data_IF_516507335221
#
_entry.id   IF_516507335221
#
_cell.length_a   1.000
_cell.length_b   1.000
_cell.length_c   1.000
_cell.angle_alpha   90.00
_cell.angle_beta   90.00
_cell.angle_gamma   90.00
#
_symmetry.space_group_name_H-M   'P 1'
#
loop_
_entity.id
_entity.type
_entity.pdbx_description
1 polymer ?
#
# COMPACT_ATOMS: atom_id res chain seq x y z
N UNK A 1 17.63 -34.12 50.37
CA UNK A 1 17.27 -32.97 50.10
C UNK A 1 15.90 -32.80 51.02
N UNK A 2 16.14 -31.39 51.41
CA UNK A 2 15.03 -30.94 52.35
C UNK A 2 13.82 -30.48 51.77
N UNK A 3 13.29 -30.34 52.53
CA UNK A 3 11.47 -29.71 51.36
C UNK A 3 12.00 -28.15 51.75
N UNK A 4 13.00 -27.36 52.38
CA UNK A 4 13.42 -26.30 52.31
C UNK A 4 14.39 -25.41 51.45
N UNK A 5 15.42 -26.63 50.88
CA UNK A 5 15.89 -26.91 49.83
C UNK A 5 15.29 -26.63 48.71
N UNK A 6 14.22 -27.63 48.33
CA UNK A 6 13.32 -27.88 47.29
C UNK A 6 12.51 -26.44 46.78
N UNK A 7 11.45 -25.86 47.70
CA UNK A 7 11.45 -24.56 47.99
C UNK A 7 12.37 -23.60 47.65
N UNK A 8 13.44 -23.74 48.26
CA UNK A 8 14.40 -22.15 47.48
C UNK A 8 15.13 -22.43 46.31
N UNK A 9 15.06 -23.90 45.08
CA UNK A 9 15.59 -24.06 44.48
C UNK A 9 14.28 -23.94 43.24
N UNK A 10 13.16 -24.05 43.62
CA UNK A 10 11.82 -23.32 42.98
C UNK A 10 11.31 -21.90 42.84
N UNK A 11 12.16 -21.10 43.91
CA UNK A 11 12.03 -19.75 43.78
C UNK A 11 13.26 -19.20 42.64
N UNK A 12 14.10 -19.67 42.59
CA UNK A 12 15.44 -19.62 42.28
C UNK A 12 15.13 -20.02 40.37
N UNK A 13 14.23 -21.01 40.21
CA UNK A 13 14.06 -20.99 38.91
C UNK A 13 12.96 -19.92 38.55
N UNK A 14 11.87 -19.99 39.42
CA UNK A 14 10.38 -19.35 39.03
C UNK A 14 11.12 -17.37 38.93
N UNK A 15 12.05 -17.44 39.80
CA UNK A 15 12.30 -15.99 39.68
C UNK A 15 13.52 -16.26 38.04
N UNK A 16 14.50 -16.92 37.49
CA UNK A 16 15.00 -16.83 36.52
C UNK A 16 14.07 -16.66 35.26
N UNK A 17 12.52 -17.06 34.94
CA UNK A 17 11.77 -17.69 34.28
C UNK A 17 11.25 -16.57 34.16
N UNK A 18 10.86 -15.48 35.12
CA UNK A 18 10.48 -14.00 35.06
C UNK A 18 11.12 -13.13 34.57
N UNK A 19 12.83 -12.96 35.23
CA UNK A 19 13.66 -12.37 34.29
C UNK A 19 13.62 -12.54 32.90
N UNK A 20 13.67 -13.72 32.54
CA UNK A 20 13.76 -14.24 31.15
C UNK A 20 12.48 -13.69 30.10
N UNK A 21 11.15 -13.50 30.83
CA UNK A 21 9.98 -12.54 30.30
C UNK A 21 9.92 -11.39 30.00
N UNK A 22 10.41 -10.89 31.70
CA UNK A 22 10.79 -9.31 31.09
C UNK A 22 11.81 -8.56 30.01
N UNK A 23 12.91 -9.86 29.89
CA UNK A 23 14.19 -9.30 28.75
C UNK A 23 13.48 -9.40 27.11
N UNK A 24 12.58 -10.41 27.11
CA UNK A 24 12.23 -10.75 25.84
C UNK A 24 11.03 -9.75 25.58
N UNK A 25 10.13 -9.22 26.60
CA UNK A 25 9.51 -8.48 26.30
C UNK A 25 10.04 -6.94 25.92
N UNK A 26 10.86 -6.97 26.82
CA UNK A 26 11.94 -5.23 26.53
C UNK A 26 12.61 -5.72 25.12
N UNK A 27 13.56 -7.03 24.78
CA UNK A 27 13.88 -7.04 23.52
C UNK A 27 12.99 -6.84 22.19
N UNK A 28 11.65 -7.86 22.68
CA UNK A 28 10.75 -6.82 21.31
C UNK A 28 10.16 -6.20 21.32
N UNK A 29 9.99 -4.77 22.58
CA UNK A 29 9.47 -3.78 22.70
C UNK A 29 10.76 -2.42 21.88
N UNK A 30 11.99 -2.70 22.23
CA UNK A 30 12.92 -1.93 21.57
C UNK A 30 13.49 -2.43 20.01
N UNK A 31 12.98 -3.67 19.67
CA UNK A 31 13.05 -3.85 18.32
C UNK A 31 12.21 -3.84 17.65
N UNK A 32 10.67 -3.90 18.07
CA UNK A 32 9.67 -3.27 16.96
C UNK A 32 9.99 -1.51 17.15
N UNK A 33 10.64 -0.58 18.15
CA UNK A 33 10.34 0.89 18.08
C UNK A 33 11.78 0.52 16.72
N UNK A 34 12.90 0.20 17.16
CA UNK A 34 14.15 0.48 16.34
C UNK A 34 13.99 0.25 14.35
N UNK A 35 13.13 -0.38 14.34
CA UNK A 35 12.85 -1.25 12.91
C UNK A 35 11.69 0.00 12.43
N UNK A 36 10.94 0.68 13.79
CA UNK A 36 10.30 1.53 12.50
C UNK A 36 11.03 2.99 12.47
N UNK A 37 11.83 3.54 13.22
CA UNK A 37 12.72 4.40 13.14
C UNK A 37 13.85 4.11 11.97
N UNK A 38 13.96 3.10 11.72
CA UNK A 38 15.23 2.91 10.44
C UNK A 38 14.62 2.92 9.81
N UNK A 39 12.99 2.05 8.92
CA UNK A 39 12.23 2.11 7.86
C UNK A 39 11.71 3.47 7.75
N UNK A 40 11.52 4.01 8.57
CA UNK A 40 11.15 6.22 8.59
C UNK A 40 12.23 6.94 8.46
N UNK A 41 14.14 6.55 8.76
CA UNK A 41 14.56 6.99 8.01
C UNK A 41 15.55 6.32 6.73
N UNK A 42 15.32 5.24 6.41
CA UNK A 42 15.37 5.20 4.65
C UNK A 42 14.06 5.36 3.91
N UNK A 43 13.05 5.76 4.28
CA UNK A 43 12.11 6.67 3.88
C UNK A 43 12.38 8.22 3.36
N UNK A 44 13.19 8.84 4.39
CA UNK A 44 13.71 9.94 4.38
C UNK A 44 14.87 10.47 3.21
N UNK A 45 14.95 9.31 2.26
CA UNK A 45 15.80 9.44 0.81
C UNK A 45 14.99 10.34 -0.37
N UNK A 46 13.48 9.86 -0.15
CA UNK A 46 12.50 10.45 -0.87
C UNK A 46 11.87 11.91 0.05
N UNK A 47 11.87 13.07 -0.74
CA UNK A 47 11.34 14.12 0.14
C UNK A 47 10.42 14.14 -0.46
N UNK A 48 8.70 13.76 0.06
CA UNK A 48 7.75 13.80 -0.35
C UNK A 48 7.07 14.61 0.37
N UNK A 49 7.00 15.40 1.60
CA UNK A 49 6.79 16.41 2.02
C UNK A 49 6.34 17.33 1.14
N UNK A 50 6.46 17.93 -0.13
CA UNK A 50 5.93 18.41 -1.29
C UNK A 50 5.28 17.82 -2.40
N UNK A 51 5.07 16.42 -2.25
CA UNK A 51 4.29 16.32 -3.39
C UNK A 51 3.09 15.86 -3.13
N UNK A 52 1.98 16.39 -3.73
CA UNK A 52 0.76 16.43 -3.73
C UNK A 52 -0.34 15.33 -3.30
N UNK A 53 0.19 14.61 -4.24
CA UNK A 53 -0.27 12.97 -4.00
C UNK A 53 -0.06 12.27 -2.13
N UNK A 54 1.32 12.56 -1.80
CA UNK A 54 1.49 12.12 -0.86
C UNK A 54 0.55 12.88 0.59
N UNK A 55 0.62 14.36 0.24
CA UNK A 55 -0.38 15.09 1.16
C UNK A 55 -1.56 14.75 1.28
N UNK A 56 -2.15 14.56 -0.37
CA UNK A 56 -3.50 14.33 0.52
C UNK A 56 -4.20 12.69 0.71
N UNK A 57 -2.99 11.93 0.10
CA UNK A 57 -3.08 10.58 1.39
C UNK A 57 -2.76 10.70 2.62
N UNK A 58 -2.25 11.62 2.86
CA UNK A 58 -2.00 11.55 4.49
C UNK A 58 -2.96 12.14 5.23
N UNK A 59 -3.68 12.96 4.36
CA UNK A 59 -5.07 13.64 4.77
C UNK A 59 -6.15 12.30 4.98
N UNK A 60 -6.07 11.94 3.87
CA UNK A 60 -7.24 10.59 3.57
C UNK A 60 -7.08 9.39 4.32
N UNK A 61 -5.93 8.86 4.72
CA UNK A 61 -5.44 7.87 5.21
C UNK A 61 -3.78 7.82 5.66
N UNK A 62 -3.42 7.97 6.95
CA UNK A 62 -1.89 7.82 6.98
C UNK A 62 -1.05 6.12 6.37
N UNK A 63 -1.89 5.21 6.55
CA UNK A 63 -1.76 3.53 6.24
C UNK A 63 -1.20 3.84 4.20
N UNK A 64 -2.18 4.50 3.70
CA UNK A 64 -2.28 4.58 1.94
C UNK A 64 -0.91 5.73 1.64
N UNK A 65 -0.45 6.74 2.85
CA UNK A 65 0.67 7.30 2.40
C UNK A 65 1.60 7.00 2.68
N UNK A 66 2.05 6.09 3.47
CA UNK A 66 2.98 5.03 3.68
C UNK A 66 3.22 3.84 2.68
N UNK A 67 2.07 3.35 2.15
CA UNK A 67 2.15 2.56 1.18
C UNK A 67 3.11 3.10 -0.20
N UNK A 68 2.51 4.26 -0.56
CA UNK A 68 2.64 5.46 -1.33
C UNK A 68 4.71 5.63 -1.37
N UNK A 69 4.72 5.97 -0.14
CA UNK A 69 6.23 6.57 0.50
C UNK A 69 6.81 5.62 -0.02
N UNK A 70 6.92 3.95 0.44
CA UNK A 70 7.13 2.81 0.07
C UNK A 70 7.71 2.92 -1.45
N UNK A 71 6.37 2.69 -2.12
CA UNK A 71 6.35 2.38 -3.50
C UNK A 71 7.63 3.54 -4.18
N UNK A 72 7.23 5.19 -3.79
CA UNK A 72 8.56 5.79 -4.26
C UNK A 72 10.05 5.54 -3.97
N UNK A 73 10.18 5.42 -2.81
CA UNK A 73 11.51 4.53 -2.31
C UNK A 73 12.10 3.19 -3.27
N UNK A 74 11.33 2.88 -3.26
CA UNK A 74 11.44 1.91 -4.22
C UNK A 74 11.91 2.19 -5.34
N UNK A 75 11.30 2.67 -6.49
CA UNK A 75 11.94 3.25 -7.43
C UNK A 75 12.49 3.77 -7.37
N UNK A 76 13.57 4.55 -6.59
CA UNK A 76 14.48 5.07 -6.12
C UNK A 76 15.55 4.70 -6.23
N UNK A 77 15.30 3.54 -5.53
CA UNK A 77 16.48 1.94 -5.30
C UNK A 77 16.30 1.32 -6.84
N UNK A 78 18.14 1.50 -7.32
CA UNK A 78 18.59 0.11 -8.19
C UNK A 78 18.87 -1.11 -7.88
N UNK A 79 18.75 -1.48 -6.87
CA UNK A 79 19.24 -2.67 -6.50
C UNK A 79 18.08 -3.83 -6.39
N UNK A 80 16.97 -3.38 -6.63
CA UNK A 80 15.50 -4.39 -5.96
C UNK A 80 15.93 -5.66 -7.23
N UNK A 81 15.47 -7.20 -6.42
CA UNK A 81 15.53 -8.47 -7.30
C UNK A 81 14.38 -8.33 -7.58
N UNK A 82 13.43 -7.53 -7.12
CA UNK A 82 11.95 -8.01 -7.52
C UNK A 82 11.04 -6.73 -7.82
N UNK A 83 9.75 -6.94 -8.74
CA UNK A 83 9.84 -5.07 -8.79
C UNK A 83 8.20 -5.49 -8.38
N UNK A 84 7.46 -6.73 -8.44
CA UNK A 84 6.02 -7.15 -8.09
C UNK A 84 5.46 -6.58 -7.33
N UNK A 85 6.14 -6.56 -5.91
CA UNK A 85 5.73 -5.92 -4.57
C UNK A 85 5.50 -4.65 -4.85
N UNK A 86 6.59 -3.94 -5.49
CA UNK A 86 6.35 -2.40 -5.57
C UNK A 86 4.39 -1.92 -6.35
N UNK A 87 4.53 -2.96 -7.59
CA UNK A 87 3.09 -2.91 -8.50
C UNK A 87 1.87 -3.11 -7.40
N UNK A 88 2.15 -3.93 -6.75
CA UNK A 88 1.34 -4.44 -5.69
C UNK A 88 0.80 -3.35 -4.87
N UNK A 89 1.96 -2.87 -4.33
CA UNK A 89 1.63 -1.19 -3.62
C UNK A 89 0.95 -0.30 -3.87
N UNK A 90 1.17 0.15 -5.29
CA UNK A 90 0.51 0.67 -6.52
C UNK A 90 -0.98 0.02 -6.52
N UNK A 91 -1.24 -1.14 -6.72
CA UNK A 91 -2.73 -1.77 -6.75
C UNK A 91 -3.45 -0.80 -5.10
N UNK A 92 -3.04 -1.21 -3.86
CA UNK A 92 -3.06 -1.33 -2.62
C UNK A 92 -3.40 0.27 -2.45
N UNK A 93 -2.77 1.33 -2.91
CA UNK A 93 -3.14 2.71 -2.82
C UNK A 93 -4.41 3.34 -3.61
N UNK A 94 -4.53 2.76 -4.97
CA UNK A 94 -5.50 3.09 -5.88
C UNK A 94 -6.75 2.25 -5.47
N UNK A 95 -6.51 0.82 -4.66
CA UNK A 95 -7.85 0.14 -4.38
C UNK A 95 -8.56 1.07 -3.18
N UNK A 96 -7.39 1.54 -2.17
CA UNK A 96 -7.37 2.16 -0.82
C UNK A 96 -8.40 3.59 -1.04
N UNK A 97 -7.97 4.79 -1.62
CA UNK A 97 -8.79 5.79 -2.08
C UNK A 97 -9.80 5.80 -2.72
N UNK A 98 -9.97 4.72 -3.99
CA UNK A 98 -11.23 4.02 -4.04
C UNK A 98 -12.49 3.65 -3.42
N UNK A 99 -12.30 3.13 -1.95
CA UNK A 99 -12.95 2.42 -1.22
C UNK A 99 -12.98 3.45 -0.08
N UNK A 100 -12.33 4.38 0.29
CA UNK A 100 -12.37 5.71 1.45
C UNK A 100 -13.25 6.61 0.38
N UNK A 101 -12.96 7.02 -0.55
CA UNK A 101 -14.15 7.89 -1.38
C UNK A 101 -14.96 7.51 -1.63
N UNK A 102 -15.15 6.08 -2.64
CA UNK A 102 -16.91 6.03 -2.50
C UNK A 102 -17.37 4.57 -1.73
N UNK A 103 -17.44 4.44 -0.51
CA UNK A 103 -18.12 3.53 0.35
C UNK A 103 -19.12 2.63 -0.30
N UNK A 104 -19.23 1.97 -0.12
CA UNK A 104 -20.34 0.66 -0.79
C UNK A 104 -21.56 1.54 -0.36
N UNK A 105 -21.80 1.79 0.88
CA UNK A 105 -23.16 1.58 1.93
C UNK A 105 -23.32 3.28 0.86
N UNK A 106 -22.54 4.53 0.49
CA UNK A 106 -23.08 5.32 -0.38
C UNK A 106 -23.66 4.98 -2.08
N UNK A 107 -22.37 3.88 -2.13
CA UNK A 107 -22.53 3.73 -4.24
C UNK A 107 -24.00 2.87 -4.18
N UNK A 108 -24.14 1.67 -3.25
CA UNK A 108 -25.45 1.17 -3.52
C UNK A 108 -26.46 1.54 -3.81
N UNK A 109 -26.73 2.57 -2.58
CA UNK A 109 -27.90 3.38 -2.65
C UNK A 109 -28.17 4.57 -3.75
N UNK A 110 -27.04 4.94 -4.45
CA UNK A 110 -27.50 5.53 -6.02
C UNK A 110 -28.20 4.61 -7.00
N UNK A 111 -29.37 6.06 -7.35
CA UNK A 111 -30.47 5.51 -8.45
C UNK A 111 -29.90 4.79 -9.86
N UNK A 112 -28.10 4.70 -10.01
CA UNK A 112 -28.18 4.14 -11.10
C UNK A 112 -27.26 2.84 -11.06
N UNK A 113 -26.82 2.38 -9.31
CA UNK A 113 -26.15 1.48 -9.21
C UNK A 113 -26.91 0.42 -10.05
N UNK A 114 -25.89 -0.44 -10.37
CA UNK A 114 -26.32 -1.84 -10.64
C UNK A 114 -25.32 -3.07 -10.20
N UNK A 115 -25.58 -3.73 -10.09
CA UNK A 115 -24.76 -4.96 -9.08
C UNK A 115 -23.86 -5.29 -10.65
N UNK A 116 -22.92 -5.60 -10.72
CA UNK A 116 -22.40 -6.86 -11.74
C UNK A 116 -22.81 -7.93 -11.65
N UNK A 117 -22.71 -9.03 -12.37
CA UNK A 117 -22.67 -10.36 -12.19
C UNK A 117 -20.89 -10.75 -11.84
N UNK A 118 -21.77 -11.65 -10.97
CA UNK A 118 -20.12 -12.19 -9.77
C UNK A 118 -19.29 -11.53 -9.22
N UNK A 119 -19.97 -9.72 -8.82
CA UNK A 119 -19.15 -9.18 -8.13
C UNK A 119 -19.47 -9.13 -6.75
N UNK A 120 -19.12 -8.74 -5.45
CA UNK A 120 -19.86 -8.57 -4.15
C UNK A 120 -19.47 -7.94 -3.68
N UNK A 121 -20.42 -6.40 -4.72
CA UNK A 121 -20.36 -5.12 -4.13
C UNK A 121 -19.61 -4.25 -5.36
N UNK A 122 -19.79 -2.82 -4.74
CA UNK A 122 -19.55 -1.80 -6.40
C UNK A 122 -17.80 -2.68 -6.86
N UNK A 123 -17.67 -2.29 -8.11
CA UNK A 123 -16.58 -2.63 -9.06
C UNK A 123 -16.04 -1.19 -8.44
N UNK A 124 -14.21 -1.24 -9.25
CA UNK A 124 -13.22 -0.34 -8.95
C UNK A 124 -13.56 0.45 -10.36
N UNK A 125 -14.44 0.47 -11.41
CA UNK A 125 -15.01 1.36 -12.68
C UNK A 125 -15.94 2.22 -12.03
N UNK A 126 -17.23 1.13 -10.86
CA UNK A 126 -18.10 1.93 -10.53
C UNK A 126 -17.90 3.15 -9.88
N UNK A 127 -16.76 2.99 -8.93
CA UNK A 127 -16.42 4.12 -7.74
C UNK A 127 -16.06 4.76 -8.34
N UNK A 128 -15.07 4.64 -9.59
CA UNK A 128 -14.13 5.81 -10.15
C UNK A 128 -15.37 6.49 -10.64
N UNK A 129 -16.45 6.25 -11.25
CA UNK A 129 -17.52 6.98 -11.94
C UNK A 129 -18.31 8.12 -10.82
N UNK A 130 -17.98 7.02 -9.66
CA UNK A 130 -18.96 7.72 -8.67
C UNK A 130 -18.21 8.85 -8.22
N UNK A 131 -16.98 9.08 -7.70
CA UNK A 131 -15.87 9.89 -7.42
C UNK A 131 -16.03 10.85 -8.57
N UNK A 132 -15.93 10.56 -9.87
CA UNK A 132 -15.49 12.35 -10.81
C UNK A 132 -17.30 12.42 -10.75
N UNK A 133 -18.25 12.00 -11.20
CA UNK A 133 -20.06 12.66 -10.95
C UNK A 133 -19.89 13.66 -9.74
N UNK A 134 -19.58 12.57 -8.26
CA UNK A 134 -19.37 13.45 -7.43
C UNK A 134 -18.48 15.25 -6.68
N UNK A 135 -17.74 14.75 -7.59
CA UNK A 135 -16.94 16.46 -8.21
C UNK A 135 -17.39 17.12 -9.38
N UNK A 136 -18.35 17.16 -10.10
CA UNK A 136 -18.91 17.31 -11.15
C UNK A 136 -17.88 17.33 -12.43
N UNK A 137 -17.13 16.53 -12.92
CA UNK A 137 -16.37 16.21 -13.77
C UNK A 137 -17.11 15.56 -14.94
N UNK A 138 -17.25 16.57 -15.95
CA UNK A 138 -18.31 16.45 -17.50
C UNK A 138 -17.93 15.46 -18.12
N UNK A 139 -18.28 15.39 -19.35
CA UNK A 139 -18.43 13.84 -20.33
C UNK A 139 -17.18 13.99 -20.58
N UNK A 140 -16.22 13.92 -20.22
CA UNK A 140 -14.50 13.89 -20.69
C UNK A 140 -14.18 12.71 -19.42
N UNK A 141 -15.27 12.28 -18.24
CA UNK A 141 -15.38 11.35 -17.25
C UNK A 141 -14.87 9.69 -17.59
N UNK A 142 -15.34 9.77 -19.24
CA UNK A 142 -15.34 7.79 -19.79
C UNK A 142 -13.95 7.56 -20.14
N UNK A 143 -12.93 8.71 -20.48
CA UNK A 143 -11.69 7.75 -20.21
C UNK A 143 -10.84 7.47 -19.62
N UNK A 144 -11.19 8.33 -18.60
CA UNK A 144 -10.74 8.27 -17.20
C UNK A 144 -10.85 6.94 -16.56
N UNK A 145 -12.04 6.54 -16.34
CA UNK A 145 -12.93 5.37 -16.18
C UNK A 145 -12.50 4.36 -16.57
N UNK A 146 -12.11 4.50 -17.96
CA UNK A 146 -11.01 3.32 -18.51
C UNK A 146 -9.91 2.61 -18.15
N UNK A 147 -9.11 3.99 -17.57
CA UNK A 147 -7.80 4.06 -17.22
C UNK A 147 -7.29 2.93 -15.67
N UNK A 148 -8.47 2.54 -15.33
CA UNK A 148 -8.96 2.16 -13.85
C UNK A 148 -8.45 0.42 -14.53
N UNK A 149 -9.18 0.13 -15.50
CA UNK A 149 -9.24 -1.07 -16.10
C UNK A 149 -7.54 -1.41 -16.41
N UNK A 150 -6.79 -0.62 -17.03
CA UNK A 150 -5.53 -0.24 -17.97
C UNK A 150 -4.89 -0.43 -16.28
N UNK A 151 -5.26 0.04 -15.34
CA UNK A 151 -3.78 -0.15 -15.10
C UNK A 151 -3.66 -1.09 -13.40
N UNK A 152 -4.68 -1.84 -13.64
CA UNK A 152 -4.93 -3.37 -12.80
C UNK A 152 -4.70 -4.49 -13.95
N UNK A 153 -4.66 -4.30 -15.19
CA UNK A 153 -4.20 -5.32 -16.10
C UNK A 153 -2.75 -5.34 -16.57
N UNK A 154 -2.22 -4.05 -16.60
CA UNK A 154 -0.82 -4.10 -16.27
C UNK A 154 -0.10 -4.47 -14.94
N UNK A 155 -0.41 -4.05 -13.69
CA UNK A 155 -0.37 -4.49 -12.80
C UNK A 155 -0.32 -6.40 -12.66
N UNK A 156 -1.58 -6.66 -13.18
CA UNK A 156 -1.65 -7.98 -13.15
C UNK A 156 -0.66 -9.03 -13.70
N UNK A 157 -0.59 -8.46 -15.11
CA UNK A 157 0.54 -9.11 -16.49
C UNK A 157 1.66 -8.68 -15.47
N UNK A 158 2.04 -7.88 -15.15
CA UNK A 158 3.77 -7.22 -14.49
C UNK A 158 3.74 -8.18 -13.33
N UNK A 159 2.95 -8.88 -11.94
CA UNK A 159 3.07 -9.67 -11.43
C UNK A 159 2.62 -11.22 -12.02
N UNK A 160 2.20 -11.81 -12.84
CA UNK A 160 2.20 -13.19 -13.15
C UNK A 160 3.40 -13.27 -14.43
N UNK A 161 4.06 -12.38 -15.12
CA UNK A 161 5.41 -12.19 -15.09
C UNK A 161 6.25 -12.87 -14.29
N UNK A 162 6.38 -11.70 -13.58
CA UNK A 162 7.50 -12.06 -12.35
C UNK A 162 7.37 -13.28 -11.40
N UNK A 163 6.49 -14.04 -11.41
CA UNK A 163 6.34 -15.55 -10.89
C UNK A 163 6.57 -16.13 -11.62
N UNK A 164 5.95 -16.18 -13.03
CA UNK A 164 7.09 -17.12 -14.75
C UNK A 164 8.34 -17.02 -14.48
N UNK A 165 9.39 -15.95 -14.28
CA UNK A 165 10.33 -15.76 -14.47
C UNK A 165 11.51 -15.65 -13.43
N UNK A 166 10.76 -16.71 -12.40
CA UNK A 166 12.02 -16.56 -11.33
C UNK A 166 13.41 -17.64 -11.60
N UNK A 167 13.46 -17.79 -13.28
CA UNK A 167 14.76 -18.84 -13.17
C UNK A 167 15.92 -17.89 -14.36
N UNK A 168 15.26 -16.63 -14.21
CA UNK A 168 16.05 -15.68 -15.39
C UNK A 168 16.69 -14.56 -14.92
N UNK A 169 17.70 -14.06 -14.16
CA UNK A 169 18.49 -12.83 -13.64
C UNK A 169 18.28 -11.07 -14.85
N UNK A 170 18.18 -11.88 -16.48
CA UNK A 170 18.34 -10.45 -17.03
C UNK A 170 16.96 -9.97 -17.20
N UNK A 171 16.05 -9.91 -16.64
CA UNK A 171 14.78 -9.45 -16.89
C UNK A 171 14.33 -8.19 -15.55
N UNK A 172 15.19 -8.31 -15.07
CA UNK A 172 14.75 -7.01 -13.56
C UNK A 172 14.83 -5.79 -13.64
N UNK A 173 15.72 -5.15 -14.22
CA UNK A 173 15.57 -3.71 -15.53
C UNK A 173 13.98 -3.73 -16.21
N UNK A 174 13.49 -4.46 -16.63
CA UNK A 174 12.68 -4.29 -18.03
C UNK A 174 11.34 -4.06 -16.87
N UNK A 175 11.08 -5.39 -15.65
CA UNK A 175 9.94 -5.05 -14.86
C UNK A 175 10.39 -3.91 -14.13
N UNK A 176 11.20 -3.01 -13.53
CA UNK A 176 11.32 -1.56 -13.20
C UNK A 176 10.74 -0.76 -13.61
N UNK A 177 11.11 -0.61 -15.16
CA UNK A 177 10.97 0.31 -16.13
C UNK A 177 8.80 0.36 -16.38
N UNK A 178 8.24 -1.01 -16.52
CA UNK A 178 6.74 -1.18 -16.52
C UNK A 178 6.67 -0.71 -14.95
N UNK A 179 6.81 -0.76 -14.30
CA UNK A 179 6.38 -0.43 -12.65
C UNK A 179 6.35 0.72 -12.94
N UNK A 180 7.55 1.50 -13.37
CA UNK A 180 7.54 3.40 -13.35
C UNK A 180 6.81 3.88 -14.40
N UNK A 181 6.03 3.17 -15.27
CA UNK A 181 4.90 3.40 -16.12
C UNK A 181 3.91 3.16 -15.85
N UNK A 182 3.35 2.52 -14.93
CA UNK A 182 2.25 2.06 -13.50
C UNK A 182 2.09 3.44 -13.01
N UNK A 183 3.24 3.44 -12.54
CA UNK A 183 3.50 4.50 -11.53
C UNK A 183 2.70 5.87 -11.58
N UNK A 184 3.53 6.06 -13.08
CA UNK A 184 2.67 7.62 -13.38
C UNK A 184 1.37 7.39 -14.20
N UNK A 185 1.10 6.27 -14.94
CA UNK A 185 -0.28 6.38 -14.71
C UNK A 185 -1.01 6.24 -13.82
N UNK A 186 -1.00 5.64 -12.65
CA UNK A 186 -1.57 5.92 -11.42
C UNK A 186 -1.42 7.34 -10.67
N UNK A 187 -0.77 7.96 -10.87
CA UNK A 187 -0.09 9.62 -10.33
C UNK A 187 -1.12 10.27 -11.39
N UNK A 188 -1.25 9.84 -12.58
CA UNK A 188 -2.05 11.12 -13.22
C UNK A 188 -3.66 10.48 -13.13
N UNK A 189 -3.77 9.81 -12.79
CA UNK A 189 -5.08 9.45 -11.89
C UNK A 189 -5.44 9.78 -10.93
N UNK A 190 -4.55 9.78 -10.00
CA UNK A 190 -4.18 10.10 -8.62
C UNK A 190 -4.81 11.64 -8.59
N UNK A 191 -4.79 12.19 -9.62
CA UNK A 191 -4.79 13.73 -9.28
C UNK A 191 -6.42 13.99 -9.69
N UNK A 192 -7.18 13.06 -10.60
CA UNK A 192 -8.56 13.59 -10.86
C UNK A 192 -9.14 12.86 -9.57
N UNK A 193 -8.64 11.55 -9.18
CA UNK A 193 -9.23 10.66 -8.10
C UNK A 193 -9.19 11.48 -6.42
N UNK A 194 -8.29 12.40 -6.19
CA UNK A 194 -7.69 13.16 -5.14
C UNK A 194 -7.84 15.01 -5.68
N UNK A 195 -8.76 14.84 -6.46
CA UNK A 195 -9.15 16.54 -7.16
C UNK A 195 -7.69 17.64 -6.28
N UNK A 196 -6.44 17.12 -7.27
CA UNK A 196 -5.70 17.56 -6.87
C UNK A 196 -5.33 18.62 -8.39
N UNK A 197 -4.94 20.03 -8.56
CA UNK A 197 -4.30 20.83 -9.64
C UNK A 197 -2.79 20.68 -9.74
N UNK A 198 -2.76 20.47 -10.95
CA UNK A 198 -1.64 20.60 -11.81
C UNK A 198 -1.42 22.15 -11.63
N UNK A 199 -0.15 22.57 -10.59
CA UNK A 199 0.70 23.59 -10.79
C UNK A 199 1.31 23.91 -12.18
N UNK A 200 0.50 24.43 -12.82
CA UNK A 200 1.37 24.76 -14.14
C UNK A 200 1.84 26.23 -14.19
#
# INVERSE_FOLDING_TARGET
>A
MNEDEILQTLRGIQVGFDQTKHDLAQFVDNSHDKLHEKEISELKEVNLEDNPIYVALRELSPSLALIYAQVKSDIAKNDRLTWGMTAHGIREVLRGILVLLAPDEELIVQPNYKQQSGTNGPTQKQRVKYILNKRGASSSSVDVVSEVDAIEERIGSLVRATYSRASDAAHGFKDKEETQRILRYFEAFAYDLLDLKDET
#
